data_IF_450546363626
#
_entry.id   IF_450546363626
#
_cell.length_a   1.000
_cell.length_b   1.000
_cell.length_c   1.000
_cell.angle_alpha   90.00
_cell.angle_beta   90.00
_cell.angle_gamma   90.00
#
_symmetry.space_group_name_H-M   'P 1'
#
loop_
_entity.id
_entity.type
_entity.pdbx_description
1 polymer ?
#
# COMPACT_ATOMS: atom_id res chain seq x y z
N UNK A 1 16.20 10.68 4.64
CA UNK A 1 15.38 10.20 5.70
C UNK A 1 13.72 9.62 4.73
N UNK A 2 13.40 8.87 5.26
CA UNK A 2 11.50 9.14 5.39
C UNK A 2 11.17 9.59 6.07
N UNK A 3 10.64 10.46 5.91
CA UNK A 3 9.65 11.43 6.68
C UNK A 3 8.16 10.33 6.56
N UNK A 4 7.93 10.26 7.63
CA UNK A 4 6.87 9.65 8.63
C UNK A 4 5.73 10.75 8.45
N UNK A 5 4.74 10.91 7.90
CA UNK A 5 3.40 11.60 7.95
C UNK A 5 2.01 11.40 8.23
N UNK A 6 1.46 11.98 9.07
CA UNK A 6 -0.03 11.52 9.25
C UNK A 6 -1.18 12.42 8.50
N UNK A 7 -1.65 11.55 7.70
CA UNK A 7 -2.70 11.73 6.82
C UNK A 7 -4.40 10.99 7.40
N UNK A 8 -4.81 12.00 7.72
CA UNK A 8 -6.10 12.07 8.05
C UNK A 8 -6.67 11.07 7.04
N UNK A 9 -7.52 9.83 7.35
CA UNK A 9 -8.38 9.24 7.07
C UNK A 9 -9.56 8.44 7.81
N UNK A 10 -10.48 7.81 7.17
CA UNK A 10 -11.36 7.13 8.40
C UNK A 10 -11.50 5.83 8.11
N UNK A 11 -12.03 4.93 9.00
CA UNK A 11 -12.51 3.70 9.23
C UNK A 11 -13.97 3.49 9.04
N UNK A 12 -14.25 2.88 7.84
CA UNK A 12 -15.87 2.18 7.93
C UNK A 12 -16.08 0.81 7.90
N UNK A 13 -17.21 0.30 8.72
CA UNK A 13 -17.84 -0.81 8.37
C UNK A 13 -18.40 -1.01 7.84
N UNK A 14 -19.40 -2.07 7.62
CA UNK A 14 -20.96 -2.27 6.75
C UNK A 14 -21.69 -2.05 8.16
N UNK A 15 -22.74 -1.60 7.75
CA UNK A 15 -23.96 -1.02 8.60
C UNK A 15 -23.73 0.00 9.52
N UNK A 16 -22.52 0.79 9.59
CA UNK A 16 -21.56 1.60 10.44
C UNK A 16 -21.24 3.06 10.34
N UNK A 17 -21.50 4.04 10.75
CA UNK A 17 -21.08 5.31 10.08
C UNK A 17 -19.66 5.21 10.03
N UNK A 18 -19.25 6.10 9.13
CA UNK A 18 -17.24 6.42 9.10
C UNK A 18 -16.76 6.52 10.36
N UNK A 19 -15.82 6.19 10.90
CA UNK A 19 -14.72 7.28 11.76
C UNK A 19 -13.47 7.49 11.51
N UNK A 20 -13.23 8.62 11.88
CA UNK A 20 -12.51 8.98 11.64
C UNK A 20 -10.98 8.54 12.34
N UNK A 21 -9.57 8.44 11.79
CA UNK A 21 -8.63 7.83 12.02
C UNK A 21 -7.37 8.36 11.49
N UNK A 22 -6.70 8.41 11.88
CA UNK A 22 -4.77 8.97 11.53
C UNK A 22 -4.12 7.83 10.74
N UNK A 23 -3.66 7.72 9.78
CA UNK A 23 -2.46 6.84 8.74
C UNK A 23 -1.44 7.36 8.98
N UNK A 24 -0.88 6.72 9.27
CA UNK A 24 0.88 6.83 9.25
C UNK A 24 1.14 6.62 8.31
N UNK A 25 1.95 7.62 6.83
CA UNK A 25 2.28 6.87 5.46
C UNK A 25 4.13 7.21 6.10
N UNK A 26 4.78 6.27 5.21
CA UNK A 26 5.86 6.69 4.69
C UNK A 26 6.32 6.94 3.48
N UNK A 27 6.45 8.05 3.22
CA UNK A 27 7.15 8.47 1.91
C UNK A 27 8.38 8.27 1.49
N UNK A 28 8.90 7.16 0.89
CA UNK A 28 9.96 6.81 0.09
C UNK A 28 10.89 7.73 -0.70
N UNK A 29 12.22 7.97 -0.06
CA UNK A 29 12.99 9.18 -1.01
C UNK A 29 12.98 8.81 -2.03
N UNK A 30 12.88 9.62 -2.78
CA UNK A 30 13.24 9.38 -4.28
C UNK A 30 14.25 8.83 -4.94
N UNK A 31 15.94 8.94 -4.08
CA UNK A 31 17.10 8.01 -4.14
C UNK A 31 16.49 6.88 -3.86
N UNK A 32 16.13 6.44 -2.74
CA UNK A 32 16.16 5.27 -2.26
C UNK A 32 14.81 4.10 -3.49
N UNK A 33 14.09 4.83 -3.73
CA UNK A 33 13.37 4.58 -4.83
C UNK A 33 13.57 3.95 -6.30
N UNK A 34 14.93 4.82 -6.93
CA UNK A 34 15.62 4.49 -7.78
C UNK A 34 16.33 3.64 -8.08
N UNK A 35 17.17 3.50 -6.20
CA UNK A 35 18.07 2.70 -6.20
C UNK A 35 17.64 0.87 -6.01
N UNK A 36 16.41 0.94 -5.91
CA UNK A 36 15.69 -0.55 -5.69
C UNK A 36 15.24 -1.20 -6.78
N UNK A 37 14.44 0.39 -7.94
CA UNK A 37 14.36 -0.04 -8.83
C UNK A 37 15.46 -0.50 -10.00
N UNK A 38 16.44 0.34 -9.74
CA UNK A 38 17.60 0.04 -10.40
C UNK A 38 18.61 -2.00 -9.81
N UNK A 39 18.56 -2.03 -8.43
CA UNK A 39 18.82 -3.47 -8.01
C UNK A 39 17.86 -4.05 -8.68
N UNK A 40 16.55 -4.20 -8.97
CA UNK A 40 15.38 -5.03 -9.51
C UNK A 40 15.74 -5.61 -10.94
N UNK A 41 16.15 -3.68 -11.89
CA UNK A 41 15.90 -4.52 -12.96
C UNK A 41 17.40 -5.18 -13.66
N UNK A 42 18.56 -4.57 -12.39
CA UNK A 42 19.66 -5.23 -12.79
C UNK A 42 19.97 -6.52 -12.46
N UNK A 43 19.11 -7.06 -11.49
CA UNK A 43 18.49 -8.72 -11.67
C UNK A 43 18.30 -9.42 -12.53
N UNK A 44 16.83 -8.97 -12.67
CA UNK A 44 16.19 -9.70 -14.25
C UNK A 44 17.42 -9.24 -15.61
N UNK A 45 18.25 -8.10 -15.43
CA UNK A 45 18.79 -8.21 -17.05
C UNK A 45 20.09 -9.30 -16.68
N UNK A 46 20.67 -9.24 -15.32
CA UNK A 46 22.10 -9.90 -15.10
C UNK A 46 21.56 -12.00 -15.01
N UNK A 47 19.87 -12.00 -15.20
CA UNK A 47 19.73 -13.63 -15.13
C UNK A 47 19.28 -13.35 -16.86
N UNK A 48 18.86 -12.25 -17.56
CA UNK A 48 19.09 -12.12 -18.91
C UNK A 48 20.15 -12.27 -19.87
N UNK A 49 21.02 -11.67 -19.33
CA UNK A 49 22.52 -11.98 -19.85
C UNK A 49 23.30 -13.46 -19.20
N UNK A 50 22.99 -13.93 -17.94
CA UNK A 50 23.43 -15.37 -18.20
C UNK A 50 22.53 -16.65 -19.18
N UNK A 51 21.22 -16.34 -19.09
CA UNK A 51 20.62 -17.23 -19.99
C UNK A 51 20.89 -17.51 -21.39
N UNK A 52 22.13 -16.11 -21.97
CA UNK A 52 22.41 -15.94 -23.07
C UNK A 52 23.16 -16.85 -23.54
N UNK A 53 23.96 -17.66 -22.63
CA UNK A 53 25.09 -18.83 -22.97
C UNK A 53 24.06 -20.22 -23.12
N UNK A 54 22.52 -20.19 -22.99
CA UNK A 54 21.81 -21.62 -23.55
C UNK A 54 20.97 -21.42 -25.04
N UNK A 55 21.22 -22.15 -26.03
CA UNK A 55 21.11 -21.24 -27.20
C UNK A 55 19.84 -21.58 -27.88
N UNK A 56 19.59 -22.32 -27.21
CA UNK A 56 17.79 -22.16 -27.43
C UNK A 56 16.38 -21.75 -26.34
N UNK A 57 16.85 -21.67 -25.62
CA UNK A 57 16.45 -20.86 -23.89
C UNK A 57 16.33 -19.70 -24.48
N UNK A 58 17.60 -19.11 -25.41
CA UNK A 58 17.73 -17.46 -25.06
C UNK A 58 16.82 -16.49 -25.59
N UNK A 59 15.97 -17.16 -26.78
CA UNK A 59 15.17 -16.43 -28.02
C UNK A 59 13.78 -16.00 -27.00
N UNK A 60 13.35 -17.41 -25.72
CA UNK A 60 12.49 -16.92 -25.31
C UNK A 60 12.58 -16.34 -23.89
N UNK A 61 13.56 -16.70 -23.06
CA UNK A 61 14.25 -15.95 -21.65
C UNK A 61 14.45 -14.35 -21.69
N UNK A 62 15.25 -14.53 -22.62
CA UNK A 62 15.71 -12.89 -22.39
C UNK A 62 14.84 -11.88 -22.56
N UNK A 63 13.60 -12.34 -23.79
CA UNK A 63 12.71 -11.38 -23.89
C UNK A 63 11.81 -11.08 -22.82
N UNK A 64 11.61 -12.82 -22.17
CA UNK A 64 10.97 -12.65 -21.22
C UNK A 64 11.32 -11.86 -19.56
N UNK A 65 12.72 -11.76 -19.47
CA UNK A 65 13.37 -11.26 -17.89
C UNK A 65 13.59 -9.62 -18.65
N UNK A 66 13.37 -9.69 -19.83
CA UNK A 66 13.68 -7.92 -19.70
C UNK A 66 11.97 -7.76 -19.77
N UNK A 67 11.34 -7.97 -20.98
CA UNK A 67 9.63 -7.21 -20.44
C UNK A 67 9.19 -7.57 -18.59
N UNK A 68 9.78 -8.35 -17.90
CA UNK A 68 9.23 -8.85 -16.33
C UNK A 68 10.09 -8.34 -15.52
N UNK A 69 11.35 -7.29 -16.16
CA UNK A 69 12.49 -6.70 -15.17
C UNK A 69 11.82 -5.30 -15.47
N UNK A 70 11.69 -4.48 -16.34
CA UNK A 70 10.45 -3.78 -17.14
C UNK A 70 8.85 -3.29 -16.18
N UNK A 71 8.01 -4.25 -15.97
CA UNK A 71 6.84 -4.23 -15.44
C UNK A 71 7.24 -4.43 -13.96
N UNK A 72 7.95 -4.96 -13.38
CA UNK A 72 8.48 -4.54 -11.82
C UNK A 72 9.28 -3.42 -11.51
N UNK A 73 9.79 -2.80 -12.15
CA UNK A 73 10.49 -1.69 -12.33
C UNK A 73 9.00 -0.74 -12.52
N UNK A 74 8.61 -0.62 -13.13
CA UNK A 74 7.03 -0.07 -13.02
C UNK A 74 6.30 -0.09 -12.42
N UNK A 75 5.91 -0.93 -11.41
CA UNK A 75 5.15 -1.34 -10.05
C UNK A 75 5.91 -0.78 -9.16
N UNK A 76 7.63 -1.24 -8.73
CA UNK A 76 7.62 -1.00 -7.86
C UNK A 76 7.95 1.04 -7.65
N UNK A 77 8.35 1.90 -8.80
CA UNK A 77 8.44 2.92 -9.45
C UNK A 77 7.14 3.30 -8.95
N UNK A 78 5.69 2.87 -9.12
CA UNK A 78 4.46 3.14 -8.56
C UNK A 78 4.13 3.31 -7.09
N UNK A 79 5.19 2.60 -6.17
CA UNK A 79 5.02 2.41 -4.82
C UNK A 79 5.46 3.54 -4.45
N UNK A 80 4.44 4.64 -4.03
CA UNK A 80 4.91 6.07 -3.79
C UNK A 80 4.56 5.91 -2.00
N UNK A 81 3.64 5.55 -1.18
CA UNK A 81 3.27 5.46 -0.33
C UNK A 81 3.55 4.41 0.42
N UNK A 82 3.59 4.01 1.45
CA UNK A 82 3.37 2.85 2.22
C UNK A 82 2.35 3.04 3.51
N UNK A 83 1.85 2.52 4.23
CA UNK A 83 1.11 2.55 5.13
C UNK A 83 1.73 1.75 6.56
N UNK A 84 2.20 2.67 7.49
CA UNK A 84 2.57 1.83 8.42
C UNK A 84 1.78 1.48 9.49
N UNK A 85 1.08 2.16 9.80
CA UNK A 85 -0.20 2.36 10.90
C UNK A 85 -1.15 3.10 10.81
N UNK A 86 -2.36 2.67 11.24
CA UNK A 86 -3.55 3.12 11.48
C UNK A 86 -4.13 3.31 12.41
N UNK A 87 -4.24 4.32 13.03
CA UNK A 87 -4.41 4.60 14.51
C UNK A 87 -6.35 5.29 14.42
N UNK A 88 -7.36 4.22 15.31
CA UNK A 88 -8.59 5.13 15.36
C UNK A 88 -9.63 4.08 15.95
N UNK A 89 -10.70 4.68 15.80
CA UNK A 89 -11.53 4.31 16.75
C UNK A 89 -12.56 2.71 15.76
N UNK A 90 -12.58 2.00 16.20
CA UNK A 90 -13.69 0.83 15.38
C UNK A 90 -14.97 0.81 15.10
N UNK A 91 -15.78 1.30 13.86
CA UNK A 91 -16.92 1.82 13.22
C UNK A 91 -17.91 0.40 14.51
N UNK A 92 -17.67 -0.51 14.59
CA UNK A 92 -18.25 -1.88 15.06
C UNK A 92 -18.06 -1.60 16.83
N UNK A 93 -17.31 -1.68 16.61
CA UNK A 93 -17.06 -1.97 18.74
C UNK A 93 -16.57 -0.71 19.61
N UNK A 94 -16.24 0.28 19.17
CA UNK A 94 -15.78 1.36 19.82
C UNK A 94 -14.41 1.39 20.20
N UNK A 95 -14.06 0.78 20.07
CA UNK A 95 -12.35 0.35 20.62
C UNK A 95 -11.75 0.99 20.01
N UNK A 96 -10.63 2.10 20.35
CA UNK A 96 -9.79 2.88 19.78
C UNK A 96 -8.19 1.54 19.67
N UNK A 97 -7.79 1.33 18.43
CA UNK A 97 -6.91 0.91 17.91
C UNK A 97 -5.74 1.38 16.87
N UNK A 98 -4.39 0.54 17.15
CA UNK A 98 -3.73 0.57 16.42
C UNK A 98 -3.28 -0.54 15.52
N UNK A 99 -3.67 -0.31 14.14
CA UNK A 99 -3.64 -1.70 13.19
C UNK A 99 -1.99 -1.02 12.84
N UNK A 100 -1.42 -2.38 12.14
CA UNK A 100 0.14 -2.11 11.09
C UNK A 100 -0.35 -3.49 9.87
N UNK A 101 -1.36 -2.96 9.35
CA UNK A 101 -1.74 -3.60 8.21
C UNK A 101 -0.44 -3.47 7.28
N UNK A 102 0.74 -2.78 6.91
CA UNK A 102 1.64 -2.77 6.57
C UNK A 102 1.02 -2.54 4.68
N UNK A 103 2.25 -2.63 4.17
CA UNK A 103 1.87 -2.76 2.44
C UNK A 103 1.50 -0.97 2.06
N UNK A 104 0.89 -1.15 0.62
CA UNK A 104 0.22 0.30 -0.19
C UNK A 104 -0.99 1.15 0.82
N UNK A 105 -0.75 2.72 0.72
CA UNK A 105 -1.62 2.89 1.18
C UNK A 105 -2.69 3.32 -0.03
N UNK A 106 -3.91 2.45 0.17
CA UNK A 106 -5.00 2.68 -1.16
C UNK A 106 -6.43 2.57 -0.38
N UNK A 107 -7.09 3.10 -1.25
CA UNK A 107 -8.56 3.14 -0.56
C UNK A 107 -9.11 1.53 -0.78
N UNK A 108 -10.17 1.85 -0.34
CA UNK A 108 -10.73 0.48 -0.20
C UNK A 108 -9.64 -0.99 0.21
N UNK A 109 -8.62 -0.64 1.02
CA UNK A 109 -7.83 -1.77 1.70
C UNK A 109 -8.65 -2.24 3.32
N UNK A 110 -8.88 -3.52 2.84
CA UNK A 110 -9.85 -4.13 4.29
C UNK A 110 -8.86 -4.82 5.07
N UNK A 111 -8.87 -4.88 6.43
CA UNK A 111 -8.33 -5.54 7.28
C UNK A 111 -9.48 -5.83 8.29
N UNK A 112 -9.14 -6.60 9.51
CA UNK A 112 -9.75 -6.95 10.40
C UNK A 112 -9.48 -6.74 11.98
N UNK A 113 -10.43 -6.32 12.73
CA UNK A 113 -10.57 -5.71 14.14
C UNK A 113 -9.94 -6.63 14.92
N UNK A 114 -9.12 -6.50 15.60
CA UNK A 114 -7.99 -7.37 16.50
C UNK A 114 -9.18 -7.76 17.83
N UNK A 115 -10.06 -6.94 18.40
CA UNK A 115 -11.14 -6.95 19.11
C UNK A 115 -12.29 -7.23 19.02
N UNK A 116 -12.70 -7.03 17.61
CA UNK A 116 -14.14 -7.73 17.27
C UNK A 116 -14.53 -8.79 16.29
N UNK A 117 -13.11 -8.66 15.22
CA UNK A 117 -13.13 -9.41 14.05
C UNK A 117 -14.01 -9.14 13.25
N UNK A 118 -14.13 -8.03 13.02
CA UNK A 118 -15.58 -7.56 12.53
C UNK A 118 -14.26 -6.75 11.06
N UNK A 119 -15.04 -6.78 9.85
CA UNK A 119 -13.84 -6.36 8.49
C UNK A 119 -14.20 -4.93 8.60
N UNK A 120 -13.19 -3.93 8.38
CA UNK A 120 -12.93 -3.11 8.65
C UNK A 120 -12.49 -2.25 7.08
N UNK A 121 -12.66 -1.44 6.70
CA UNK A 121 -12.15 -0.90 5.44
C UNK A 121 -11.48 0.49 5.23
N UNK A 122 -10.21 0.96 5.14
CA UNK A 122 -9.62 2.44 5.36
C UNK A 122 -10.21 3.05 3.78
N UNK A 123 -10.80 4.07 3.98
CA UNK A 123 -10.83 5.26 3.65
C UNK A 123 -9.94 6.43 3.49
N UNK A 124 -9.46 6.54 2.18
CA UNK A 124 -8.46 7.79 2.11
C UNK A 124 -8.53 9.01 2.44
N UNK A 125 -10.31 9.45 2.64
CA UNK A 125 -10.39 10.62 2.48
C UNK A 125 -11.70 10.34 4.38
N UNK A 126 -11.27 11.71 4.50
CA UNK A 126 -11.57 12.15 6.03
C UNK A 126 -13.04 11.39 6.43
N UNK A 127 -13.85 11.23 7.42
CA UNK A 127 -14.99 10.83 7.51
C UNK A 127 -15.83 12.49 7.42
N UNK A 128 -16.52 12.58 6.69
CA UNK A 128 -17.05 13.84 6.36
C UNK A 128 -18.52 14.00 8.25
N UNK A 129 -18.04 15.11 8.48
CA UNK A 129 -19.09 14.85 9.72
C UNK A 129 -20.24 15.02 9.35
N UNK A 130 -20.94 13.98 9.83
CA UNK A 130 -22.35 13.46 9.84
C UNK A 130 -23.23 14.86 9.68
N UNK A 131 -23.53 15.05 8.33
CA UNK A 131 -24.57 16.16 8.50
C UNK A 131 -25.63 16.17 9.96
N UNK A 132 -25.41 17.18 10.71
CA UNK A 132 -26.32 17.21 11.62
C UNK A 132 -27.69 17.20 11.71
N UNK A 133 -28.35 16.28 12.25
CA UNK A 133 -29.61 15.91 12.51
C UNK A 133 -30.81 17.49 12.13
N UNK A 134 -30.85 17.58 10.67
CA UNK A 134 -31.57 18.51 10.73
C UNK A 134 -32.98 18.60 11.35
N UNK A 135 -33.24 19.54 12.59
CA UNK A 135 -33.70 19.62 13.58
C UNK A 135 -34.80 19.94 12.83
N UNK A 136 -36.18 18.97 12.53
CA UNK A 136 -37.60 19.35 12.75
C UNK A 136 -37.81 20.62 13.41
#
# INVERSE_FOLDING_TARGET
MAGETEVPASLTAFGHPPRPALAVVVEQAPGQRFARTLAGLGMFWGLALASGFIPVAHFILVPTFVAGGIVMAIKRAREDRRLLRVRGACPRCGAVQELQPGGRFIDGRSFDCPNCHGNLTLATRPAEPDPAPSGA
#
